data_IF_481541089491
#
_entry.id   IF_481541089491
#
_cell.length_a   1.000
_cell.length_b   1.000
_cell.length_c   1.000
_cell.angle_alpha   90.00
_cell.angle_beta   90.00
_cell.angle_gamma   90.00
#
_symmetry.space_group_name_H-M   'P 1'
#
loop_
_entity.id
_entity.type
_entity.pdbx_description
1 polymer ?
#
# COMPACT_ATOMS: atom_id res chain seq x y z
N UNK A 1 -15.66 -1.94 -21.15
CA UNK A 1 -14.68 -1.58 -20.30
C UNK A 1 -13.26 -1.52 -21.03
N UNK A 2 -12.70 -0.10 -21.07
CA UNK A 2 -11.82 -0.14 -21.12
C UNK A 2 -10.53 -1.11 -21.06
N UNK A 3 -9.84 -1.56 -21.87
CA UNK A 3 -8.71 -2.25 -21.35
C UNK A 3 -7.81 -1.77 -20.07
N UNK A 4 -7.68 -2.87 -19.36
CA UNK A 4 -6.62 -2.42 -18.19
C UNK A 4 -5.46 -1.89 -18.47
N UNK A 5 -4.58 -2.40 -19.52
CA UNK A 5 -3.31 -1.72 -19.91
C UNK A 5 -3.18 -0.37 -20.19
N UNK A 6 -4.60 0.68 -20.35
CA UNK A 6 -4.76 2.04 -20.07
C UNK A 6 -3.97 2.94 -18.89
N UNK A 7 -4.51 2.13 -17.98
CA UNK A 7 -4.18 2.62 -16.42
C UNK A 7 -2.55 2.98 -15.98
N UNK A 8 -1.83 2.38 -16.17
CA UNK A 8 -0.79 2.48 -16.71
C UNK A 8 0.14 3.55 -17.38
N UNK A 9 -0.68 4.19 -18.37
CA UNK A 9 -0.17 5.71 -19.49
C UNK A 9 -1.42 6.34 -18.19
N UNK A 10 -2.60 6.67 -17.98
CA UNK A 10 -3.46 7.08 -17.18
C UNK A 10 -2.63 7.74 -16.10
N UNK A 11 -1.82 6.83 -15.37
CA UNK A 11 -1.04 7.03 -14.09
C UNK A 11 -0.01 8.56 -14.42
N UNK A 12 0.75 7.92 -15.52
CA UNK A 12 1.93 8.77 -15.97
C UNK A 12 1.34 10.16 -16.55
N UNK A 13 0.21 9.98 -16.97
CA UNK A 13 -0.34 11.91 -17.33
C UNK A 13 -1.06 12.47 -16.25
N UNK A 14 -1.42 11.40 -14.88
CA UNK A 14 -1.84 11.97 -13.86
C UNK A 14 -0.86 12.47 -13.03
N UNK A 15 -0.03 11.80 -12.68
CA UNK A 15 1.25 12.48 -11.86
C UNK A 15 1.71 13.60 -12.50
N UNK A 16 2.11 14.10 -14.00
CA UNK A 16 2.15 15.32 -14.39
C UNK A 16 1.31 15.93 -14.05
N UNK A 17 0.22 15.83 -14.22
CA UNK A 17 -0.83 16.59 -14.03
C UNK A 17 -1.17 17.22 -12.34
N UNK A 18 -0.93 16.37 -11.62
CA UNK A 18 -1.21 16.60 -10.00
C UNK A 18 0.01 16.88 -9.69
N UNK A 19 0.61 18.00 -9.09
CA UNK A 19 2.15 18.49 -8.85
C UNK A 19 1.75 17.73 -7.12
N UNK A 20 0.97 17.53 -6.55
CA UNK A 20 0.66 17.55 -5.08
C UNK A 20 0.92 16.51 -4.58
N UNK A 21 1.35 15.41 -5.66
CA UNK A 21 2.05 13.61 -5.66
C UNK A 21 3.64 13.86 -5.19
N UNK A 22 4.15 15.15 -6.09
CA UNK A 22 5.58 14.55 -6.72
C UNK A 22 6.11 14.52 -5.41
N UNK A 23 5.83 15.43 -3.96
CA UNK A 23 6.56 15.91 -2.99
C UNK A 23 6.79 14.14 -2.08
N UNK A 24 5.52 13.46 -2.43
CA UNK A 24 5.37 11.95 -2.12
C UNK A 24 6.02 11.24 -2.14
N UNK A 25 6.67 11.38 -3.70
CA UNK A 25 7.45 10.13 -4.47
C UNK A 25 9.51 11.09 -4.30
N UNK A 26 9.52 12.03 -4.14
CA UNK A 26 10.81 12.43 -3.78
C UNK A 26 10.93 12.47 -2.40
N UNK A 27 10.23 12.41 -0.94
CA UNK A 27 10.52 12.43 -0.17
C UNK A 27 11.02 10.74 0.25
N UNK A 28 10.40 9.88 -0.52
CA UNK A 28 11.01 8.39 -0.02
C UNK A 28 13.02 8.72 -0.54
N UNK A 29 12.77 8.77 -1.43
CA UNK A 29 14.40 9.13 -2.71
C UNK A 29 15.56 9.85 -1.62
N UNK A 30 15.31 11.12 -1.32
CA UNK A 30 15.48 11.66 0.45
C UNK A 30 16.29 11.27 1.29
N UNK A 31 15.26 10.46 2.10
CA UNK A 31 15.25 9.82 2.91
C UNK A 31 16.03 7.87 2.75
N UNK A 32 15.73 7.56 2.05
CA UNK A 32 16.54 6.36 1.33
C UNK A 32 18.28 7.12 1.19
N UNK A 33 18.31 7.87 0.86
CA UNK A 33 19.70 8.52 -0.07
C UNK A 33 20.40 8.82 1.70
N UNK A 34 19.78 9.72 2.59
CA UNK A 34 20.32 9.84 3.79
C UNK A 34 20.52 8.39 4.70
N UNK A 35 19.65 7.44 4.95
CA UNK A 35 19.80 6.40 5.52
C UNK A 35 21.40 5.99 5.31
N UNK A 36 21.57 5.27 3.80
CA UNK A 36 22.33 4.75 2.88
C UNK A 36 24.06 5.79 3.37
N UNK A 37 23.63 7.24 2.99
CA UNK A 37 25.12 7.43 3.42
C UNK A 37 25.10 7.52 5.00
N UNK A 38 24.24 7.20 6.08
CA UNK A 38 24.54 7.16 7.37
C UNK A 38 25.01 5.59 7.72
N UNK A 39 24.16 4.89 6.86
CA UNK A 39 24.91 3.42 7.24
C UNK A 39 26.14 3.03 6.50
N UNK A 40 26.66 3.89 5.58
CA UNK A 40 27.80 3.65 4.65
C UNK A 40 28.89 4.09 5.49
N UNK A 41 28.97 5.38 6.37
CA UNK A 41 29.60 6.28 7.40
C UNK A 41 29.51 5.38 8.63
N UNK A 42 28.56 4.78 9.19
CA UNK A 42 28.64 4.14 10.50
C UNK A 42 29.36 2.58 9.72
N UNK A 43 29.07 1.90 8.89
CA UNK A 43 30.16 0.85 8.37
C UNK A 43 31.43 1.00 8.22
N UNK A 44 31.78 1.79 7.51
CA UNK A 44 33.13 2.45 7.43
C UNK A 44 33.96 2.88 8.85
N UNK A 45 33.04 3.39 9.84
CA UNK A 45 33.75 3.76 11.03
C UNK A 45 33.91 3.00 12.12
N UNK A 46 32.68 1.85 11.97
CA UNK A 46 32.84 1.26 13.48
C UNK A 46 33.09 -0.66 12.96
N UNK A 47 32.25 -1.02 11.55
CA UNK A 47 32.34 -2.48 10.49
C UNK A 47 34.05 -2.54 10.17
N UNK A 48 34.66 -1.74 9.73
CA UNK A 48 35.62 -1.57 9.08
C UNK A 48 36.76 -2.43 10.06
N UNK A 49 37.18 -1.44 11.00
CA UNK A 49 38.19 -1.60 11.83
C UNK A 49 38.37 -3.01 13.04
N UNK A 50 36.87 -3.67 13.10
CA UNK A 50 36.86 -4.97 13.41
C UNK A 50 37.19 -6.05 12.63
N UNK A 51 36.55 -5.40 11.69
CA UNK A 51 37.09 -7.04 10.41
C UNK A 51 38.74 -6.74 10.49
N UNK A 52 39.12 -5.93 10.12
CA UNK A 52 40.49 -5.70 9.97
C UNK A 52 41.49 -6.35 10.76
N UNK A 53 41.28 -5.90 12.31
CA UNK A 53 41.48 -6.53 13.27
C UNK A 53 41.37 -8.36 13.56
N UNK A 54 39.91 -8.96 13.05
CA UNK A 54 39.84 -10.25 13.09
C UNK A 54 40.57 -10.56 12.11
N UNK A 55 40.86 -10.49 10.81
CA UNK A 55 41.77 -10.75 9.99
C UNK A 55 43.46 -10.77 10.23
N UNK A 56 43.83 -9.56 10.90
CA UNK A 56 45.26 -9.52 11.31
C UNK A 56 45.34 -10.99 12.65
N UNK A 57 44.38 -10.61 13.20
CA UNK A 57 44.70 -11.66 14.00
C UNK A 57 44.86 -13.23 13.99
N UNK A 58 44.22 -13.79 12.36
CA UNK A 58 44.04 -14.61 11.72
C UNK A 58 45.34 -14.92 10.86
N UNK A 59 46.25 -14.02 10.70
CA UNK A 59 47.70 -13.89 10.26
C UNK A 59 47.42 -13.37 8.72
N UNK A 60 46.69 -12.70 8.48
CA UNK A 60 46.23 -11.89 6.96
C UNK A 60 47.62 -11.20 7.01
N UNK A 61 48.03 -10.84 5.78
CA UNK A 61 48.97 -9.41 5.21
C UNK A 61 48.26 -8.30 5.70
N UNK A 62 48.54 -7.00 5.99
CA UNK A 62 47.48 -5.88 6.37
C UNK A 62 47.19 -5.53 5.31
N UNK A 63 47.56 -5.55 4.26
CA UNK A 63 47.58 -4.90 3.24
C UNK A 63 45.77 -5.55 2.15
N UNK A 64 46.34 -6.90 2.43
CA UNK A 64 45.08 -7.94 1.94
C UNK A 64 43.41 -7.81 3.14
N UNK A 65 43.96 -7.81 4.32
CA UNK A 65 42.95 -8.02 5.45
C UNK A 65 42.10 -6.33 5.49
N UNK A 66 42.81 -5.19 4.74
CA UNK A 66 42.21 -3.90 4.67
C UNK A 66 41.61 -3.64 3.29
N UNK A 67 41.92 -4.59 2.46
CA UNK A 67 40.98 -4.41 0.76
C UNK A 67 39.83 -5.90 1.07
N UNK A 68 39.70 -6.56 1.91
CA UNK A 68 38.68 -8.11 2.32
C UNK A 68 37.94 -7.09 3.04
N UNK A 69 38.37 -6.56 3.87
CA UNK A 69 37.30 -5.94 4.97
C UNK A 69 36.50 -4.54 4.26
N UNK A 70 37.28 -3.81 3.68
CA UNK A 70 36.69 -2.46 2.63
C UNK A 70 35.85 -3.39 1.77
N UNK A 71 35.76 -4.37 1.28
CA UNK A 71 34.83 -5.43 0.29
C UNK A 71 33.77 -5.75 0.71
N UNK A 72 33.62 -6.44 1.93
CA UNK A 72 32.60 -6.70 3.54
C UNK A 72 32.16 -5.81 3.59
N UNK A 73 32.65 -4.52 4.18
CA UNK A 73 31.99 -3.50 4.82
C UNK A 73 31.21 -2.26 3.64
N UNK A 74 31.57 -2.67 2.63
CA UNK A 74 30.98 -2.24 2.03
C UNK A 74 29.52 -3.39 0.89
N UNK A 75 29.75 -4.44 1.28
CA UNK A 75 28.53 -5.56 0.87
C UNK A 75 27.43 -5.31 1.86
N UNK A 76 28.18 -5.41 3.25
CA UNK A 76 27.29 -4.82 4.56
C UNK A 76 26.19 -3.86 4.90
N UNK A 77 27.17 -2.74 4.17
CA UNK A 77 26.72 -1.30 3.99
C UNK A 77 25.25 -1.46 2.94
N UNK A 78 25.62 -2.10 1.82
CA UNK A 78 25.00 -2.47 0.67
C UNK A 78 23.48 -3.17 1.11
N UNK A 79 23.68 -4.20 2.04
CA UNK A 79 22.81 -5.30 2.47
C UNK A 79 21.90 -4.54 3.36
N UNK A 80 22.63 -3.75 4.33
CA UNK A 80 21.36 -2.63 4.85
C UNK A 80 20.62 -1.83 4.41
N UNK A 81 21.17 -1.23 3.51
CA UNK A 81 20.54 -0.36 2.64
C UNK A 81 19.46 -1.20 2.01
N UNK A 82 19.80 -2.32 1.34
CA UNK A 82 18.46 -2.91 0.78
C UNK A 82 17.57 -3.51 1.73
N UNK A 83 17.98 -3.70 3.05
CA UNK A 83 17.12 -4.44 3.81
C UNK A 83 16.18 -3.40 4.45
N UNK A 84 16.88 -1.88 4.47
CA UNK A 84 16.23 -0.62 4.70
C UNK A 84 15.07 -0.34 3.45
N UNK A 85 15.56 -0.22 2.20
CA UNK A 85 14.59 -0.79 1.14
C UNK A 85 13.52 -1.38 0.97
N UNK A 86 13.45 -2.51 1.63
CA UNK A 86 12.95 -3.56 1.65
C UNK A 86 11.57 -3.55 2.79
N UNK A 87 12.25 -2.83 4.03
CA UNK A 87 11.16 -2.39 4.77
C UNK A 87 10.37 -0.83 4.72
N UNK A 88 10.85 0.04 3.90
CA UNK A 88 10.41 1.50 3.79
C UNK A 88 9.29 1.66 2.86
N UNK A 89 10.12 1.01 1.60
CA UNK A 89 9.21 1.33 0.42
C UNK A 89 7.87 1.01 0.28
N UNK A 90 7.03 -0.07 1.28
CA UNK A 90 5.99 -0.21 1.31
C UNK A 90 4.82 0.93 1.90
N UNK A 91 4.92 1.07 2.80
CA UNK A 91 4.88 2.25 3.47
C UNK A 91 4.71 4.00 2.51
N UNK A 92 5.60 3.96 1.71
CA UNK A 92 5.67 4.73 0.95
C UNK A 92 4.87 4.77 0.40
N UNK A 93 4.72 3.62 -0.86
CA UNK A 93 3.77 3.13 -1.91
C UNK A 93 2.08 3.30 -1.59
N UNK A 94 2.08 2.79 -0.25
CA UNK A 94 0.68 3.08 0.44
C UNK A 94 -0.17 4.73 0.50
N UNK A 95 1.59 5.08 1.10
CA UNK A 95 1.16 6.27 1.49
C UNK A 95 0.68 7.29 0.11
N UNK A 96 1.64 7.37 -0.91
CA UNK A 96 1.25 7.57 -2.71
C UNK A 96 0.14 6.96 -3.06
N UNK A 97 -0.99 5.78 -2.93
CA UNK A 97 -1.95 5.28 -3.53
C UNK A 97 -3.14 5.51 -2.73
N UNK A 98 -3.03 6.20 -1.35
CA UNK A 98 -3.99 7.32 -0.69
C UNK A 98 -3.88 8.49 -0.99
N UNK A 99 -3.10 9.13 -1.39
CA UNK A 99 -3.35 10.55 -2.23
C UNK A 99 -3.64 10.27 -3.36
N UNK A 100 -3.54 9.77 -4.14
CA UNK A 100 -4.11 9.76 -5.64
C UNK A 100 -5.68 9.33 -5.03
N UNK A 101 -5.71 8.37 -4.28
CA UNK A 101 -7.73 8.12 -3.73
C UNK A 101 -8.13 9.34 -3.22
N UNK A 102 -7.15 10.02 -2.37
CA UNK A 102 -7.76 11.11 -1.88
C UNK A 102 -8.19 12.38 -2.79
N UNK A 103 -7.11 12.23 -3.97
CA UNK A 103 -7.31 13.46 -5.32
C UNK A 103 -8.19 12.91 -6.12
N UNK A 104 -9.24 11.68 -6.08
CA UNK A 104 -10.18 11.18 -6.85
C UNK A 104 -11.53 11.48 -5.73
N UNK A 105 -11.50 12.28 -4.78
CA UNK A 105 -12.38 12.40 -3.63
C UNK A 105 -12.95 11.28 -3.39
N UNK A 106 -11.99 10.00 -2.86
CA UNK A 106 -12.17 8.87 -2.21
C UNK A 106 -11.88 8.93 -0.58
N UNK A 107 -11.29 9.88 -0.46
CA UNK A 107 -10.96 10.42 0.99
C UNK A 107 -11.53 9.55 2.14
N UNK A 108 -12.96 9.56 1.37
CA UNK A 108 -13.68 9.37 3.43
C UNK A 108 -13.52 8.10 3.47
N UNK A 109 -13.47 6.99 2.02
CA UNK A 109 -13.00 5.32 2.67
C UNK A 109 -12.21 5.43 3.15
N UNK A 110 -10.86 6.07 2.69
CA UNK A 110 -9.68 5.89 3.35
C UNK A 110 -9.76 6.11 4.88
N UNK A 111 -10.20 6.82 5.31
CA UNK A 111 -11.15 8.00 6.95
C UNK A 111 -12.06 6.78 7.50
N UNK A 112 -12.71 6.43 6.81
CA UNK A 112 -13.60 4.96 7.45
C UNK A 112 -12.55 3.64 7.59
N UNK A 113 -11.50 3.33 6.82
CA UNK A 113 -10.82 2.00 7.04
C UNK A 113 -9.62 2.38 8.15
N UNK A 114 -9.34 3.78 8.41
CA UNK A 114 -8.38 3.96 9.15
C UNK A 114 -8.75 4.30 10.65
N UNK A 115 -10.32 4.30 10.60
CA UNK A 115 -10.38 4.28 12.65
C UNK A 115 -10.07 3.60 13.48
N UNK A 116 -9.18 4.04 14.26
CA UNK A 116 -8.34 4.12 15.25
C UNK A 116 -6.80 3.94 15.04
N UNK A 117 -6.27 5.16 15.06
CA UNK A 117 -4.75 5.26 15.02
C UNK A 117 -3.63 4.87 16.53
N UNK A 118 -4.89 3.40 17.34
CA UNK A 118 -3.99 3.60 18.53
C UNK A 118 -3.94 1.41 17.97
N UNK A 119 -4.33 1.10 17.09
CA UNK A 119 -4.09 -0.52 16.84
C UNK A 119 -2.91 -0.70 15.37
N UNK A 120 -2.22 0.72 15.38
CA UNK A 120 -1.31 0.80 14.66
C UNK A 120 0.31 -0.20 15.14
N UNK A 121 0.51 0.03 16.21
CA UNK A 121 1.68 -0.75 16.47
C UNK A 121 2.32 -2.18 16.48
N UNK A 122 1.23 -2.96 17.21
CA UNK A 122 0.85 -4.69 16.83
C UNK A 122 0.71 -4.96 15.15
N UNK A 123 0.10 -4.26 14.78
CA UNK A 123 -0.52 -4.43 13.42
C UNK A 123 0.10 -4.39 11.88
N UNK A 124 0.91 -3.46 12.64
CA UNK A 124 2.06 -2.90 11.52
C UNK A 124 3.38 -3.89 11.73
N UNK A 125 3.55 -4.14 13.09
CA UNK A 125 4.78 -5.36 13.03
C UNK A 125 4.23 -6.64 12.18
N UNK A 126 2.83 -7.32 12.56
CA UNK A 126 2.61 -7.90 12.09
C UNK A 126 2.19 -8.07 10.30
N UNK A 127 1.75 -6.83 10.07
CA UNK A 127 1.87 -6.26 9.12
C UNK A 127 2.77 -5.95 7.92
N UNK A 128 3.77 -5.69 8.23
CA UNK A 128 5.12 -5.68 7.57
C UNK A 128 5.84 -6.99 7.95
N UNK A 129 5.63 -8.03 8.74
CA UNK A 129 6.19 -8.76 8.37
C UNK A 129 5.24 -9.61 6.93
N UNK A 130 4.11 -9.68 7.21
CA UNK A 130 3.67 -10.63 6.04
C UNK A 130 3.87 -9.55 4.78
N UNK A 131 4.01 -7.88 4.71
CA UNK A 131 4.26 -7.34 3.31
C UNK A 131 5.14 -7.75 3.08
N UNK A 132 6.78 -8.35 3.92
CA UNK A 132 7.74 -8.21 3.22
C UNK A 132 8.22 -9.61 3.29
N UNK A 133 7.66 -10.36 3.95
CA UNK A 133 7.57 -11.97 3.63
C UNK A 133 6.78 -11.82 2.06
N UNK A 134 5.91 -11.53 1.73
CA UNK A 134 4.83 -11.56 0.48
C UNK A 134 5.99 -11.35 -0.54
N UNK A 135 6.55 -9.58 0.08
CA UNK A 135 7.52 -9.41 -1.35
C UNK A 135 8.66 -9.91 -1.11
N UNK A 136 9.64 -10.93 -0.52
CA UNK A 136 10.69 -11.49 -0.46
C UNK A 136 10.02 -12.66 -1.07
N UNK A 137 8.92 -13.47 -0.90
CA UNK A 137 8.06 -14.41 -1.81
C UNK A 137 8.23 -14.19 -3.44
N UNK A 138 7.33 -12.33 -3.57
CA UNK A 138 7.19 -12.48 -4.64
C UNK A 138 8.47 -12.07 -5.64
N UNK A 139 9.29 -11.33 -4.32
CA UNK A 139 11.28 -11.24 -5.15
C UNK A 139 11.80 -12.50 -5.56
N UNK A 140 11.71 -13.96 -4.83
CA UNK A 140 12.40 -14.88 -5.15
C UNK A 140 11.63 -15.60 -6.19
N UNK A 141 10.14 -15.16 -6.29
CA UNK A 141 9.26 -15.67 -7.68
C UNK A 141 10.06 -14.85 -8.93
N UNK A 142 10.28 -13.46 -8.60
CA UNK A 142 10.87 -13.00 -9.85
C UNK A 142 12.30 -13.52 -10.50
N UNK A 143 12.99 -13.54 -9.34
CA UNK A 143 14.53 -14.06 -9.56
C UNK A 143 14.74 -15.24 -9.82
N UNK A 144 13.40 -16.15 -9.41
CA UNK A 144 13.37 -18.02 -10.64
C UNK A 144 13.18 -16.99 -11.94
N UNK A 145 11.66 -17.00 -11.71
CA UNK A 145 11.19 -16.95 -12.78
C UNK A 145 12.51 -15.71 -13.77
N UNK A 146 13.87 -14.65 -13.54
CA UNK A 146 14.39 -14.45 -14.39
C UNK A 146 15.21 -15.65 -14.75
N UNK A 147 16.08 -16.53 -13.98
CA UNK A 147 16.85 -17.45 -14.13
C UNK A 147 16.36 -18.59 -15.24
N UNK A 148 15.01 -18.96 -15.61
CA UNK A 148 14.34 -19.50 -16.16
C UNK A 148 14.27 -18.94 -17.67
N UNK A 149 13.57 -17.77 -17.24
CA UNK A 149 13.46 -17.20 -18.44
C UNK A 149 14.93 -16.17 -19.25
N UNK A 150 16.16 -16.60 -18.67
CA UNK A 150 17.73 -16.27 -19.07
C UNK A 150 17.38 -17.10 -20.56
N UNK A 151 17.53 -17.79 -20.92
CA UNK A 151 17.66 -18.67 -22.10
C UNK A 151 16.47 -18.12 -23.17
N UNK A 152 15.15 -17.94 -22.69
CA UNK A 152 14.54 -17.25 -23.60
C UNK A 152 14.69 -15.68 -23.91
N UNK A 153 15.55 -15.34 -23.28
CA UNK A 153 15.94 -13.78 -23.37
C UNK A 153 17.01 -14.00 -24.49
N UNK A 154 17.45 -15.17 -24.87
CA UNK A 154 18.46 -15.23 -25.81
C UNK A 154 17.95 -14.82 -27.68
N UNK A 155 16.03 -14.71 -27.66
CA UNK A 155 15.30 -14.98 -28.65
C UNK A 155 15.04 -13.16 -28.40
N UNK A 156 15.45 -12.11 -28.90
CA UNK A 156 15.26 -11.05 -28.87
C UNK A 156 13.64 -10.42 -29.08
N UNK A 157 13.13 -9.40 -28.48
CA UNK A 157 11.74 -9.51 -28.36
C UNK A 157 10.42 -10.79 -27.67
N UNK A 158 10.56 -11.82 -28.60
CA UNK A 158 9.93 -12.86 -28.04
C UNK A 158 9.79 -12.95 -26.24
N UNK A 159 10.77 -13.59 -25.80
CA UNK A 159 11.54 -12.91 -24.55
C UNK A 159 11.16 -12.22 -23.35
N UNK A 160 11.17 -10.98 -24.53
CA UNK A 160 10.42 -9.86 -23.73
C UNK A 160 8.89 -9.64 -23.26
N UNK A 161 8.27 -10.18 -24.79
CA UNK A 161 6.80 -10.21 -24.36
C UNK A 161 6.37 -11.30 -23.27
N UNK A 162 6.81 -12.36 -23.40
CA UNK A 162 6.90 -13.69 -22.54
C UNK A 162 6.99 -13.07 -20.77
N UNK A 163 8.26 -11.81 -20.44
CA UNK A 163 8.39 -11.90 -19.61
C UNK A 163 7.75 -10.88 -19.09
N UNK A 164 6.52 -10.20 -19.93
CA UNK A 164 6.03 -8.61 -19.45
C UNK A 164 4.72 -9.54 -19.33
N UNK A 165 4.40 -10.14 -19.72
CA UNK A 165 3.06 -11.63 -19.05
C UNK A 165 3.11 -11.82 -18.01
N UNK A 166 4.00 -12.94 -18.19
CA UNK A 166 4.07 -13.53 -16.07
C UNK A 166 4.67 -12.77 -15.51
N UNK A 167 5.78 -11.57 -15.28
CA UNK A 167 6.33 -10.58 -14.09
C UNK A 167 4.85 -9.89 -14.36
N UNK A 168 3.61 -9.37 -15.10
CA UNK A 168 2.89 -8.82 -15.31
C UNK A 168 1.59 -9.02 -13.93
N UNK A 169 0.97 -10.10 -14.18
CA UNK A 169 0.19 -10.68 -13.01
C UNK A 169 0.69 -10.53 -11.57
N UNK A 170 1.84 -10.56 -11.22
CA UNK A 170 2.68 -10.52 -9.52
C UNK A 170 2.80 -8.81 -9.71
N UNK A 171 3.27 -8.17 -11.00
CA UNK A 171 3.19 -6.98 -10.59
C UNK A 171 2.02 -5.87 -10.00
N UNK A 172 0.75 -5.93 -11.06
CA UNK A 172 -0.03 -5.75 -10.62
C UNK A 172 -0.35 -6.16 -9.24
N UNK A 173 -0.53 -7.60 -9.23
CA UNK A 173 -1.10 -7.94 -7.71
C UNK A 173 0.10 -7.37 -6.64
N UNK A 174 1.12 -7.41 -6.45
CA UNK A 174 1.88 -6.30 -5.69
C UNK A 174 1.73 -5.06 -5.25
N UNK A 175 1.07 -3.98 -6.33
CA UNK A 175 0.66 -2.67 -6.51
C UNK A 175 -0.90 -2.89 -5.41
N UNK A 176 -1.81 -3.71 -5.93
CA UNK A 176 -3.28 -3.65 -5.44
C UNK A 176 -3.25 -4.68 -4.07
N UNK A 177 -2.34 -5.32 -3.88
CA UNK A 177 -2.53 -6.04 -2.16
C UNK A 177 -2.76 -5.66 -1.14
N UNK A 178 -2.16 -4.30 -1.35
CA UNK A 178 -2.26 -3.06 0.40
C UNK A 178 -3.57 -2.51 0.03
N UNK A 179 -4.48 -1.83 -0.97
CA UNK A 179 -5.59 -1.93 -1.04
C UNK A 179 -6.53 -3.02 -0.35
N UNK A 180 -6.54 -3.84 -1.10
CA UNK A 180 -7.52 -4.99 -0.90
C UNK A 180 -7.36 -5.31 0.19
N UNK A 181 -6.28 -5.20 1.01
CA UNK A 181 -6.30 -5.86 2.77
C UNK A 181 -6.70 -4.87 3.95
N UNK A 182 -6.31 -3.55 3.18
CA UNK A 182 -6.07 -2.53 4.35
C UNK A 182 -7.52 -1.69 4.08
N UNK A 183 -8.02 -1.28 2.60
CA UNK A 183 -9.25 -1.09 2.74
C UNK A 183 -10.55 -1.81 2.64
N UNK A 184 -10.28 -2.93 2.01
CA UNK A 184 -11.32 -3.99 1.91
C UNK A 184 -11.12 -5.09 3.18
N UNK A 185 -10.53 -4.61 3.44
CA UNK A 185 -10.09 -5.81 5.20
C UNK A 185 -9.86 -7.62 4.28
N UNK A 186 -9.80 -7.65 3.20
CA UNK A 186 -9.28 -8.70 3.07
C UNK A 186 -8.45 -9.40 3.61
N UNK A 187 -8.75 -10.77 3.55
CA UNK A 187 -7.38 -11.88 3.60
C UNK A 187 -6.56 -11.90 2.64
N UNK A 188 -4.87 -11.85 2.71
CA UNK A 188 -4.37 -12.46 1.42
C UNK A 188 -4.24 -13.40 0.58
N UNK A 189 -5.19 -14.50 1.09
CA UNK A 189 -5.50 -15.55 0.37
C UNK A 189 -6.66 -15.07 -0.56
N UNK A 190 -7.46 -14.44 -0.26
CA UNK A 190 -8.93 -13.91 -0.53
C UNK A 190 -8.38 -12.98 -1.78
N UNK A 191 -7.53 -11.92 -1.35
CA UNK A 191 -7.08 -11.01 -3.03
C UNK A 191 -6.41 -12.03 -3.78
N UNK A 192 -5.91 -12.73 -3.35
CA UNK A 192 -4.62 -13.72 -3.96
C UNK A 192 -5.92 -14.31 -4.78
N UNK A 193 -6.79 -15.45 -4.21
CA UNK A 193 -8.09 -15.81 -5.14
C UNK A 193 -9.00 -14.83 -6.24
N UNK A 194 -9.43 -13.73 -5.46
CA UNK A 194 -9.33 -12.81 -6.95
C UNK A 194 -8.61 -12.11 -7.69
N UNK A 195 -7.25 -12.35 -7.96
CA UNK A 195 -6.34 -12.05 -9.03
C UNK A 195 -6.47 -13.13 -9.61
N UNK A 196 -6.28 -14.68 -9.32
CA UNK A 196 -6.57 -15.05 -10.29
C UNK A 196 -7.38 -15.30 -11.12
N UNK A 197 -8.69 -15.37 -10.35
CA UNK A 197 -10.06 -15.31 -11.20
C UNK A 197 -9.90 -14.32 -11.89
N UNK A 198 -9.21 -13.07 -11.89
CA UNK A 198 -9.18 -12.03 -12.86
C UNK A 198 -8.36 -11.74 -13.74
N UNK A 199 -7.14 -13.17 -13.69
CA UNK A 199 -6.17 -13.23 -14.55
C UNK A 199 -5.71 -12.10 -15.87
N UNK A 200 -6.85 -12.10 -16.35
CA UNK A 200 -6.53 -11.67 -18.19
C UNK A 200 -6.63 -9.67 -17.29
N UNK A 201 -7.46 -9.51 -16.17
CA UNK A 201 -7.61 -7.95 -16.12
C UNK A 201 -5.67 -7.62 -15.25
N UNK A 202 -5.37 -8.54 -14.89
CA UNK A 202 -4.34 -8.41 -14.15
C UNK A 202 -2.79 -8.46 -14.57
N UNK A 203 -2.76 -9.29 -15.87
CA UNK A 203 -1.76 -9.32 -16.60
C UNK A 203 -1.85 -8.22 -17.56
N UNK A 204 -3.16 -7.61 -18.60
CA UNK A 204 -3.25 -6.48 -18.98
C UNK A 204 -2.46 -5.50 -18.07
N UNK A 205 -2.95 -4.78 -17.37
CA UNK A 205 -2.36 -3.75 -16.51
C UNK A 205 -1.10 -4.10 -15.95
N UNK A 206 -0.11 -4.91 -15.77
CA UNK A 206 0.91 -5.38 -15.33
C UNK A 206 1.92 -5.62 -16.87
N UNK A 207 1.62 -6.08 -18.17
CA UNK A 207 2.25 -5.78 -18.73
C UNK A 207 3.00 -4.86 -19.59
N UNK A 208 1.74 -4.15 -19.46
CA UNK A 208 2.37 -2.33 -19.59
C UNK A 208 2.81 -1.79 -18.85
N UNK A 209 2.84 -2.21 -17.33
CA UNK A 209 3.58 -1.46 -16.19
C UNK A 209 5.02 -2.02 -16.52
N UNK A 210 5.18 -3.52 -16.63
CA UNK A 210 6.71 -3.84 -16.22
C UNK A 210 7.00 -3.83 -17.68
N UNK A 211 6.58 -3.42 -18.70
CA UNK A 211 7.45 -2.69 -19.48
C UNK A 211 8.06 -1.19 -19.79
N UNK A 212 6.73 -0.63 -19.15
CA UNK A 212 7.32 0.78 -18.78
C UNK A 212 8.67 1.00 -17.84
N UNK A 213 8.74 -0.16 -17.10
CA UNK A 213 9.83 -0.40 -16.23
C UNK A 213 10.80 -1.01 -16.66
N UNK A 214 11.45 -1.66 -18.28
CA UNK A 214 12.06 -1.97 -18.84
C UNK A 214 13.13 -0.94 -19.14
N UNK A 215 12.32 0.30 -19.18
CA UNK A 215 13.36 1.56 -20.12
C UNK A 215 14.13 1.71 -19.12
N UNK A 216 15.76 1.96 -19.20
CA UNK A 216 16.54 2.17 -18.17
C UNK A 216 16.05 3.78 -17.77
N UNK A 217 16.99 4.00 -16.28
CA UNK A 217 16.88 5.41 -16.17
C UNK A 217 15.36 5.75 -15.91
N UNK A 218 14.06 5.82 -17.00
CA UNK A 218 13.05 6.23 -16.45
C UNK A 218 12.32 5.28 -15.31
N UNK A 219 13.07 3.67 -15.54
CA UNK A 219 11.95 3.14 -14.61
C UNK A 219 11.42 3.27 -13.24
N UNK A 220 12.81 3.74 -12.71
CA UNK A 220 12.60 4.47 -11.02
C UNK A 220 10.86 5.74 -11.63
N UNK A 221 10.63 6.40 -12.51
CA UNK A 221 9.88 7.63 -12.28
C UNK A 221 8.40 6.45 -12.88
N UNK A 222 8.44 5.03 -13.96
CA UNK A 222 7.71 4.50 -14.04
C UNK A 222 7.07 3.90 -12.73
N UNK A 223 8.01 3.68 -11.81
CA UNK A 223 7.78 2.48 -10.92
C UNK A 223 6.00 3.17 -10.21
N UNK A 224 6.84 4.22 -9.79
CA UNK A 224 5.76 5.33 -9.14
C UNK A 224 4.06 5.86 -9.66
N UNK A 225 4.68 6.23 -11.27
CA UNK A 225 3.38 6.41 -12.00
C UNK A 225 2.81 5.20 -11.96
N UNK A 226 3.13 3.86 -11.87
CA UNK A 226 2.07 2.50 -12.06
C UNK A 226 1.60 2.26 -10.54
N UNK A 227 2.05 2.42 -9.56
CA UNK A 227 1.50 2.79 -8.59
C UNK A 227 0.32 3.72 -8.47
N UNK A 228 0.80 4.90 -8.65
CA UNK A 228 -0.65 6.03 -9.33
C UNK A 228 -1.41 5.23 -10.39
N UNK A 229 -1.40 4.48 -11.54
CA UNK A 229 -2.15 3.91 -12.45
C UNK A 229 -3.12 3.01 -11.63
N UNK A 230 -2.30 2.16 -10.84
CA UNK A 230 -3.34 1.14 -10.04
C UNK A 230 -4.06 1.76 -9.08
N UNK A 231 -3.92 2.86 -8.26
CA UNK A 231 -4.93 3.65 -7.44
C UNK A 231 -5.83 4.30 -8.33
N UNK A 232 -5.55 4.45 -9.73
CA UNK A 232 -6.66 5.09 -10.22
C UNK A 232 -7.83 4.06 -11.29
N UNK A 233 -7.02 2.79 -11.32
CA UNK A 233 -7.79 1.72 -11.64
C UNK A 233 -8.83 1.51 -10.63
N UNK A 234 -8.31 1.44 -9.65
CA UNK A 234 -9.18 1.03 -8.04
C UNK A 234 -10.66 2.01 -8.13
N UNK A 235 -9.37 3.19 -7.90
CA UNK A 235 -11.12 4.91 -7.99
C UNK A 235 -11.96 4.27 -9.06
N UNK A 236 -11.68 3.56 -10.35
CA UNK A 236 -12.63 3.56 -11.40
C UNK A 236 -13.79 2.56 -10.79
N UNK A 237 -12.78 1.38 -10.60
CA UNK A 237 -13.51 0.45 -10.04
C UNK A 237 -14.75 0.89 -9.26
N UNK A 238 -14.30 1.36 -7.57
CA UNK A 238 -15.09 1.41 -6.54
C UNK A 238 -16.40 2.63 -7.01
N UNK A 239 -15.96 3.36 -7.89
CA UNK A 239 -16.85 4.60 -8.98
C UNK A 239 -18.04 3.65 -9.48
N UNK A 240 -17.47 2.84 -10.74
CA UNK A 240 -18.60 1.90 -11.20
C UNK A 240 -19.00 1.09 -10.10
N UNK A 241 -18.80 0.61 -9.27
CA UNK A 241 -19.36 -0.34 -8.51
C UNK A 241 -20.58 0.69 -7.65
N UNK A 242 -20.27 1.40 -6.74
CA UNK A 242 -21.58 2.49 -6.39
C UNK A 242 -22.35 3.01 -7.29
N UNK A 243 -22.09 3.08 -8.77
CA UNK A 243 -22.88 3.92 -9.68
C UNK A 243 -23.99 2.61 -9.52
N UNK A 244 -23.40 1.03 -9.91
CA UNK A 244 -24.55 0.05 -9.95
C UNK A 244 -25.20 -0.46 -9.08
N UNK A 245 -25.01 0.30 -7.94
CA UNK A 245 -25.70 -0.20 -6.42
C UNK A 245 -26.94 1.26 -6.43
N UNK A 246 -26.63 2.46 -6.74
CA UNK A 246 -27.17 3.59 -7.51
C UNK A 246 -28.41 3.17 -8.24
N UNK A 247 -28.09 2.51 -9.38
CA UNK A 247 -28.90 1.79 -10.52
C UNK A 247 -29.97 0.87 -9.67
N UNK A 248 -29.14 -0.32 -8.91
CA UNK A 248 -30.23 -1.18 -8.67
C UNK A 248 -31.05 -0.63 -7.24
N UNK A 249 -30.59 0.69 -6.46
CA UNK A 249 -32.01 1.12 -5.67
C UNK A 249 -32.70 2.00 -6.00
N UNK A 250 -32.37 2.66 -7.73
CA UNK A 250 -33.68 3.40 -8.47
C UNK A 250 -34.45 2.25 -8.44
N UNK A 251 -34.24 1.20 -9.06
CA UNK A 251 -34.63 0.19 -9.92
C UNK A 251 -35.66 -0.87 -9.11
N UNK A 252 -35.47 -0.86 -7.43
CA UNK A 252 -36.36 -1.26 -6.69
C UNK A 252 -36.72 -0.49 -5.91
N UNK A 253 -37.74 0.26 -5.54
CA UNK A 253 -37.58 1.80 -4.86
C UNK A 253 -38.73 1.24 -3.08
N UNK A 254 -38.51 -0.32 -3.16
CA UNK A 254 -39.99 -1.00 -1.72
C UNK A 254 -38.70 -2.05 -1.31
N UNK A 255 -37.69 -2.13 -0.99
CA UNK A 255 -37.19 -2.80 -0.46
C UNK A 255 -36.12 -1.95 0.83
N UNK A 256 -36.64 -1.56 2.32
CA UNK A 256 -36.10 -1.15 2.99
C UNK A 256 -35.20 -1.94 3.33
N UNK A 257 -34.07 -2.56 2.79
CA UNK A 257 -33.10 -2.82 3.92
C UNK A 257 -32.66 -1.84 5.14
N UNK A 258 -33.34 -2.34 6.03
CA UNK A 258 -33.43 -1.85 7.38
C UNK A 258 -31.88 -1.78 7.80
N UNK A 259 -31.40 -0.50 8.55
CA UNK A 259 -30.17 0.13 8.92
C UNK A 259 -28.99 0.51 8.56
N UNK A 260 -28.99 2.00 8.26
CA UNK A 260 -27.40 1.85 7.94
C UNK A 260 -26.70 1.76 8.62
N UNK A 261 -25.85 0.39 8.80
CA UNK A 261 -24.98 0.25 9.24
C UNK A 261 -24.30 -1.01 8.57
N UNK A 262 -23.07 -0.97 8.33
CA UNK A 262 -21.94 -1.94 7.51
C UNK A 262 -22.41 -3.15 7.36
N UNK A 263 -23.13 -4.30 6.65
CA UNK A 263 -23.28 -5.09 6.62
C UNK A 263 -22.01 -6.28 6.08
N UNK A 264 -21.07 -6.44 6.77
CA UNK A 264 -20.00 -7.33 6.13
C UNK A 264 -20.42 -8.40 5.92
N UNK A 265 -20.99 -8.80 4.72
CA UNK A 265 -21.45 -9.82 3.91
C UNK A 265 -20.29 -10.82 3.67
N UNK A 266 -20.45 -12.26 4.27
CA UNK A 266 -19.89 -13.03 4.99
C UNK A 266 -19.91 -13.70 3.32
N UNK A 267 -18.47 -13.70 2.82
CA UNK A 267 -18.23 -13.65 1.19
C UNK A 267 -18.42 -14.99 0.80
N UNK A 268 -19.63 -15.84 -0.04
CA UNK A 268 -19.15 -16.17 -0.88
C UNK A 268 -19.67 -15.17 -1.96
N UNK A 269 -19.35 -15.03 -2.79
CA UNK A 269 -19.87 -14.36 -4.48
C UNK A 269 -18.98 -13.26 -5.08
N UNK A 270 -16.94 -13.36 -4.90
CA UNK A 270 -16.59 -12.92 -6.48
C UNK A 270 -16.49 -11.09 -6.32
N UNK A 271 -16.63 -10.23 -5.90
CA UNK A 271 -16.88 -9.03 -5.75
C UNK A 271 -16.35 -7.83 -4.44
N UNK A 272 -15.70 -7.35 -4.38
CA UNK A 272 -15.16 -6.36 -3.14
C UNK A 272 -16.47 -5.80 -3.02
N UNK A 273 -16.77 -6.20 -1.53
CA UNK A 273 -17.41 -5.45 -0.10
C UNK A 273 -16.89 -3.74 -0.27
N UNK A 274 -17.93 -2.71 -0.79
CA UNK A 274 -17.65 -1.37 -0.25
C UNK A 274 -18.02 -0.89 1.04
N UNK A 275 -17.36 -0.26 1.77
CA UNK A 275 -17.69 0.86 3.08
C UNK A 275 -19.08 1.80 2.51
N UNK A 276 -20.43 2.00 3.10
CA UNK A 276 -21.65 2.97 2.61
C UNK A 276 -20.52 4.18 2.97
N UNK A 277 -21.29 5.40 2.90
CA UNK A 277 -21.18 6.52 3.26
C UNK A 277 -21.98 6.29 4.96
N UNK A 278 -21.37 6.92 5.79
CA UNK A 278 -22.43 7.21 6.69
C UNK A 278 -23.38 8.69 6.75
N UNK A 279 -24.80 8.12 6.46
CA UNK A 279 -25.62 9.38 6.05
C UNK A 279 -24.44 10.74 6.98
N UNK A 280 -24.78 11.88 5.90
CA UNK A 280 -25.02 13.06 6.11
C UNK A 280 -26.58 13.52 6.63
N UNK A 281 -26.81 12.52 8.09
CA UNK A 281 -28.10 13.44 8.68
C UNK A 281 -27.71 14.48 9.26
N UNK A 282 -27.87 15.84 8.31
CA UNK A 282 -27.72 17.47 8.96
C UNK A 282 -27.10 17.37 9.30
N UNK A 283 -25.32 17.85 9.05
CA UNK A 283 -24.85 18.53 9.15
C UNK A 283 -24.63 20.31 8.30
N UNK A 284 -25.60 20.88 8.94
CA UNK A 284 -25.62 22.16 8.19
C UNK A 284 -24.36 23.13 8.42
N UNK A 285 -23.74 23.13 7.12
CA UNK A 285 -22.66 23.69 6.82
C UNK A 285 -23.02 25.45 6.89
N UNK A 286 -23.13 25.80 7.81
CA UNK A 286 -23.40 27.18 8.02
C UNK A 286 -23.44 27.52 9.87
N UNK A 287 -21.96 27.50 10.21
CA UNK A 287 -21.71 28.42 11.07
C UNK A 287 -20.12 28.00 12.01
N UNK A 288 -19.45 28.89 11.13
CA UNK A 288 -17.92 29.20 12.13
C UNK A 288 -18.30 30.47 13.07
N UNK A 289 -18.25 30.22 14.06
CA UNK A 289 -18.48 31.25 15.35
C UNK A 289 -19.47 30.74 16.66
N UNK A 290 -19.07 30.17 17.84
CA UNK A 290 -19.58 30.19 18.72
C UNK A 290 -19.62 28.91 20.07
N UNK A 291 -18.75 29.46 20.71
CA UNK A 291 -18.57 28.97 22.16
C UNK A 291 -18.76 27.22 22.49
N UNK A 292 -17.95 26.81 23.56
CA UNK A 292 -18.00 25.54 24.29
C UNK A 292 -18.85 24.73 24.66
N UNK A 293 -19.81 26.01 25.37
CA UNK A 293 -20.75 25.42 26.14
C UNK A 293 -22.05 24.33 26.44
N UNK A 294 -22.41 24.23 25.24
CA UNK A 294 -23.24 23.24 25.10
C UNK A 294 -22.86 21.83 24.83
N UNK A 295 -21.72 21.44 24.69
CA UNK A 295 -21.45 20.25 25.01
C UNK A 295 -20.70 19.14 26.37
N UNK A 296 -20.65 20.70 27.13
CA UNK A 296 -20.58 20.31 28.71
C UNK A 296 -22.07 20.05 29.35
N UNK A 297 -22.97 20.54 29.09
CA UNK A 297 -24.25 20.99 29.89
C UNK A 297 -24.71 19.21 29.09
N UNK A 298 -24.72 18.70 27.94
CA UNK A 298 -24.96 17.37 27.63
C UNK A 298 -24.70 16.09 28.36
N UNK A 299 -23.37 16.44 28.92
CA UNK A 299 -22.55 15.46 29.01
C UNK A 299 -22.95 15.29 30.76
N UNK A 300 -23.04 16.53 31.43
CA UNK A 300 -23.65 16.56 33.03
C UNK A 300 -24.96 15.92 32.75
N UNK A 301 -26.06 16.41 32.08
CA UNK A 301 -27.24 15.70 31.91
C UNK A 301 -27.11 14.58 32.36
N UNK A 302 -26.06 13.40 30.98
CA UNK A 302 -26.21 12.43 30.89
C UNK A 302 -25.96 11.65 32.24
N UNK A 303 -25.07 12.21 33.08
CA UNK A 303 -24.07 11.27 34.07
C UNK A 303 -25.28 11.95 35.48
N UNK A 304 -25.97 12.69 35.53
CA UNK A 304 -27.09 12.86 36.58
C UNK A 304 -28.10 12.08 36.31
N UNK A 305 -28.59 11.90 35.15
CA UNK A 305 -29.58 10.46 35.00
C UNK A 305 -28.96 9.29 34.76
N UNK A 306 -27.58 8.60 35.05
CA UNK A 306 -27.40 7.79 35.24
C UNK A 306 -27.42 7.24 36.78
N UNK A 307 -27.01 8.23 37.63
CA UNK A 307 -26.72 7.93 38.78
C UNK A 307 -27.99 8.18 39.56
N UNK A 308 -29.15 8.46 39.47
CA UNK A 308 -30.35 8.56 39.49
C UNK A 308 -31.18 7.49 39.13
N UNK A 309 -30.59 6.43 38.24
CA UNK A 309 -31.02 4.85 37.97
C UNK A 309 -30.43 4.15 38.54
N UNK A 310 -29.42 4.82 38.70
CA UNK A 310 -28.28 3.68 40.33
C UNK A 310 -28.93 3.89 41.55
N UNK A 311 -29.39 4.98 41.88
CA UNK A 311 -30.35 5.06 43.47
C UNK A 311 -31.78 4.12 42.94
N UNK A 312 -32.12 4.51 42.27
CA UNK A 312 -33.81 3.43 41.57
C UNK A 312 -33.52 2.41 42.12
N UNK A 313 -32.33 1.58 41.41
CA UNK A 313 -32.21 -0.05 41.36
C UNK A 313 -31.79 -0.09 42.65
N UNK A 314 -30.83 0.70 43.87
CA UNK A 314 -30.69 0.08 45.17
C UNK A 314 -31.26 0.90 46.10
N UNK A 315 -32.77 1.29 45.66
CA UNK A 315 -33.90 0.86 46.84
C UNK A 315 -35.20 0.31 46.46
N UNK A 316 -34.70 -0.70 45.43
CA UNK A 316 -35.87 -2.02 45.07
C UNK A 316 -34.59 -3.55 45.56
N UNK A 317 -33.99 -3.32 46.26
CA UNK A 317 -32.68 -4.17 46.60
C UNK A 317 -32.75 -4.12 48.14
#
# INVERSE_FOLDING_TARGET
>A
MAPKSIYPFKGIIYFISTPSLWPRVILPFIVLLVITIALLVLAFMYLMPIQVDFFIDHNWYPWVAKAVAGLLTLLEAALGSLISYLALMPFWEDALFDAVLRSERLGYIIDAAHGDYRTCLNGVLGGLYIIAFQSVVLLLFQVVSLIVLLPLHAIPVIGTVVYCYLNGWVMTFSKRIHYDVELCKKSVNQSRKYAWKNRGDFCEFGAAAVFLEMIPVLNLLFFWTNVVGAALWVADEIEADRRRERIANRLAPGQEQGSHYVTFHPYDSSRPGLPTEPLLQSHDYGSYGGHPQQQQQIQQQQYQQYQYQQQQQQQQQ
#
